data_IF_268047613591
#
_entry.id   IF_268047613591
#
_cell.length_a   1.000
_cell.length_b   1.000
_cell.length_c   1.000
_cell.angle_alpha   90.00
_cell.angle_beta   90.00
_cell.angle_gamma   90.00
#
_symmetry.space_group_name_H-M   'P 1'
#
loop_
_entity.id
_entity.type
_entity.pdbx_description
1 polymer ?
#
# COMPACT_ATOMS: atom_id res chain seq x y z
N UNK A 1 -15.10 -2.91 -55.32
CA UNK A 1 -15.83 -2.49 -54.54
C UNK A 1 -16.47 -3.17 -53.32
N UNK A 2 -16.30 -3.08 -52.17
CA UNK A 2 -16.90 -4.11 -51.18
C UNK A 2 -18.17 -3.57 -51.03
N UNK A 3 -18.74 -4.44 -50.78
CA UNK A 3 -20.37 -3.64 -50.39
C UNK A 3 -20.70 -3.27 -49.05
N UNK A 4 -21.47 -2.82 -49.12
CA UNK A 4 -21.68 -1.39 -47.47
C UNK A 4 -21.51 -2.67 -45.97
N UNK A 5 -22.00 -3.76 -46.31
CA UNK A 5 -22.38 -4.84 -45.60
C UNK A 5 -21.14 -5.90 -45.25
N UNK A 6 -20.47 -6.43 -45.91
CA UNK A 6 -18.70 -6.88 -46.15
C UNK A 6 -17.98 -5.67 -45.57
N UNK A 7 -17.68 -4.42 -45.41
CA UNK A 7 -16.98 -3.38 -44.71
C UNK A 7 -17.46 -3.31 -43.49
N UNK A 8 -18.84 -2.92 -43.47
CA UNK A 8 -18.93 -3.57 -41.86
C UNK A 8 -18.66 -4.64 -40.94
N UNK A 9 -18.71 -5.69 -41.89
CA UNK A 9 -18.14 -7.16 -41.11
C UNK A 9 -16.77 -7.10 -40.76
N UNK A 10 -15.68 -6.34 -41.90
CA UNK A 10 -14.71 -6.16 -41.78
C UNK A 10 -14.60 -5.31 -40.76
N UNK A 11 -14.66 -4.16 -40.35
CA UNK A 11 -14.86 -3.07 -39.13
C UNK A 11 -15.01 -3.95 -38.19
N UNK A 12 -15.96 -4.73 -37.65
CA UNK A 12 -16.51 -5.21 -36.67
C UNK A 12 -15.66 -6.35 -36.91
N UNK A 13 -14.79 -7.05 -37.37
CA UNK A 13 -13.89 -8.37 -37.34
C UNK A 13 -12.54 -7.66 -36.63
N UNK A 14 -12.27 -6.91 -37.11
CA UNK A 14 -11.02 -5.62 -37.40
C UNK A 14 -11.25 -5.22 -35.67
N UNK A 15 -12.29 -4.65 -34.72
CA UNK A 15 -12.47 -4.41 -33.84
C UNK A 15 -12.66 -5.24 -32.68
N UNK A 16 -13.38 -6.51 -33.14
CA UNK A 16 -13.02 -7.61 -32.64
C UNK A 16 -11.83 -8.19 -32.65
N UNK A 17 -10.60 -8.41 -33.40
CA UNK A 17 -9.91 -8.85 -33.49
C UNK A 17 -8.64 -7.68 -32.61
N UNK A 18 -9.10 -6.48 -32.60
CA UNK A 18 -8.42 -5.44 -31.25
C UNK A 18 -8.37 -5.85 -29.70
N UNK A 19 -9.84 -6.26 -30.35
CA UNK A 19 -10.11 -7.09 -28.45
C UNK A 19 -9.09 -7.96 -27.82
N UNK A 20 -9.05 -8.89 -29.07
CA UNK A 20 -8.06 -10.03 -28.62
C UNK A 20 -6.66 -9.95 -28.24
N UNK A 21 -6.14 -9.16 -27.61
CA UNK A 21 -4.37 -9.11 -26.81
C UNK A 21 -4.84 -8.57 -25.66
N UNK A 22 -5.01 -9.38 -24.49
CA UNK A 22 -5.33 -8.70 -23.36
C UNK A 22 -4.29 -7.50 -22.44
N UNK A 23 -3.29 -7.15 -23.42
CA UNK A 23 -2.55 -6.16 -23.48
C UNK A 23 -2.83 -4.80 -23.96
N UNK A 24 -3.69 -4.91 -24.87
CA UNK A 24 -4.00 -3.67 -25.75
C UNK A 24 -5.58 -3.57 -24.98
N UNK A 25 -6.10 -4.42 -25.12
CA UNK A 25 -7.15 -4.05 -24.27
C UNK A 25 -7.33 -3.33 -22.98
N UNK A 26 -6.15 -3.66 -22.16
CA UNK A 26 -5.95 -2.80 -20.65
C UNK A 26 -5.56 -1.32 -20.59
N UNK A 27 -4.32 -1.09 -22.14
CA UNK A 27 -3.80 0.42 -22.03
C UNK A 27 -5.36 0.86 -22.73
N UNK A 28 -6.08 -0.04 -23.18
CA UNK A 28 -7.46 0.77 -23.59
C UNK A 28 -8.19 1.41 -22.97
N UNK A 29 -8.64 0.37 -21.66
CA UNK A 29 -9.59 1.16 -21.02
C UNK A 29 -8.86 2.08 -19.20
N UNK A 30 -7.34 2.30 -19.61
CA UNK A 30 -6.46 3.30 -19.26
C UNK A 30 -6.49 4.49 -19.69
N UNK A 31 -6.58 4.59 -21.20
CA UNK A 31 -6.36 5.39 -22.11
C UNK A 31 -8.30 6.18 -21.90
N UNK A 32 -9.03 5.14 -21.87
CA UNK A 32 -10.55 5.84 -21.71
C UNK A 32 -10.38 6.50 -20.64
N UNK A 33 -10.30 5.73 -19.42
CA UNK A 33 -10.32 6.59 -18.18
C UNK A 33 -9.89 8.11 -18.04
N UNK A 34 -8.59 8.29 -18.59
CA UNK A 34 -7.81 9.19 -18.73
C UNK A 34 -8.28 10.48 -19.56
N UNK A 35 -8.97 9.77 -21.00
CA UNK A 35 -9.61 10.34 -21.64
C UNK A 35 -10.56 11.27 -20.63
N UNK A 36 -11.67 11.00 -20.06
CA UNK A 36 -12.48 11.05 -19.26
C UNK A 36 -12.36 12.21 -18.09
N UNK A 37 -10.91 12.06 -17.73
CA UNK A 37 -10.67 12.47 -16.64
C UNK A 37 -9.66 14.06 -17.78
N UNK A 38 -9.32 13.74 -19.07
CA UNK A 38 -9.00 15.15 -19.48
C UNK A 38 -10.51 16.03 -19.85
N UNK A 39 -11.39 15.23 -20.49
CA UNK A 39 -12.64 16.34 -20.40
C UNK A 39 -13.66 16.69 -18.98
N UNK A 40 -12.69 16.56 -17.78
CA UNK A 40 -13.29 16.76 -16.85
C UNK A 40 -14.94 15.60 -16.24
N UNK A 41 -15.13 14.77 -17.14
CA UNK A 41 -16.05 13.97 -16.50
C UNK A 41 -15.22 12.97 -15.87
N UNK A 42 -15.36 13.65 -14.25
CA UNK A 42 -14.25 12.99 -13.28
C UNK A 42 -15.30 11.67 -12.66
N UNK A 43 -16.33 11.77 -12.68
CA UNK A 43 -17.46 10.49 -12.43
C UNK A 43 -17.29 9.37 -13.54
N UNK A 44 -17.22 9.02 -14.63
CA UNK A 44 -16.89 8.65 -15.58
C UNK A 44 -15.22 7.70 -15.10
N UNK A 45 -14.41 8.64 -14.76
CA UNK A 45 -12.86 8.75 -14.91
C UNK A 45 -13.06 7.42 -13.39
N UNK A 46 -13.50 8.37 -12.64
CA UNK A 46 -13.45 7.26 -11.29
C UNK A 46 -13.60 5.70 -11.60
N UNK A 47 -15.32 5.94 -12.45
CA UNK A 47 -16.06 4.95 -12.76
C UNK A 47 -14.94 3.53 -13.23
N UNK A 48 -14.10 4.19 -14.21
CA UNK A 48 -12.86 3.14 -15.43
C UNK A 48 -11.66 3.13 -14.27
N UNK A 49 -11.32 4.12 -13.83
CA UNK A 49 -10.04 3.72 -12.60
C UNK A 49 -10.38 2.51 -11.84
N UNK A 50 -11.64 2.89 -11.21
CA UNK A 50 -11.86 2.28 -9.96
C UNK A 50 -11.93 0.87 -10.60
N UNK A 51 -13.07 0.58 -11.63
CA UNK A 51 -13.30 -0.60 -12.28
C UNK A 51 -11.73 -1.37 -12.44
N UNK A 52 -10.86 -0.93 -13.03
CA UNK A 52 -9.87 -1.37 -13.86
C UNK A 52 -9.01 -1.49 -12.24
N UNK A 53 -8.80 -0.94 -11.60
CA UNK A 53 -8.19 -1.36 -10.68
C UNK A 53 -8.71 -2.09 -9.58
N UNK A 54 -9.81 -2.90 -9.79
CA UNK A 54 -10.27 -3.83 -8.72
C UNK A 54 -9.99 -5.60 -10.12
N UNK A 55 -10.34 -5.09 -11.73
CA UNK A 55 -9.68 -6.21 -12.49
C UNK A 55 -8.38 -6.62 -12.08
N UNK A 56 -7.60 -5.68 -12.22
CA UNK A 56 -5.93 -5.58 -12.46
C UNK A 56 -5.88 -6.35 -10.43
N UNK A 57 -6.20 -5.56 -9.78
CA UNK A 57 -6.02 -6.71 -8.37
C UNK A 57 -6.56 -8.07 -8.11
N UNK A 58 -7.43 -8.34 -8.55
CA UNK A 58 -8.40 -9.93 -9.06
C UNK A 58 -7.50 -10.62 -10.07
N UNK A 59 -6.86 -9.94 -10.90
CA UNK A 59 -5.82 -10.67 -11.38
C UNK A 59 -4.50 -10.87 -11.14
N UNK A 60 -3.95 -10.30 -10.30
CA UNK A 60 -2.91 -10.17 -9.21
C UNK A 60 -2.88 -11.51 -8.43
N UNK A 61 -4.31 -11.65 -7.76
CA UNK A 61 -4.39 -12.43 -6.60
C UNK A 61 -5.01 -13.60 -7.18
N UNK A 62 -5.68 -13.72 -8.48
CA UNK A 62 -6.03 -14.70 -9.35
C UNK A 62 -4.68 -16.21 -9.28
N UNK A 63 -5.47 -17.15 -8.23
CA UNK A 63 -4.55 -18.21 -8.59
C UNK A 63 -5.60 -19.13 -9.51
N UNK A 64 -4.97 -18.92 -11.48
CA UNK A 64 -5.50 -19.94 -12.30
C UNK A 64 -5.56 -21.09 -12.56
N UNK A 65 -6.54 -22.35 -12.01
CA UNK A 65 -6.47 -23.10 -12.32
C UNK A 65 -5.23 -23.99 -13.58
N UNK A 66 -5.81 -23.20 -14.54
CA UNK A 66 -4.75 -23.90 -15.72
C UNK A 66 -3.61 -22.75 -16.14
N UNK A 67 -2.83 -21.52 -15.04
CA UNK A 67 -1.56 -21.16 -15.20
C UNK A 67 -0.93 -22.45 -14.85
N UNK A 68 -0.27 -23.24 -15.80
CA UNK A 68 0.53 -24.34 -15.64
C UNK A 68 2.07 -23.89 -16.72
N UNK A 69 2.74 -22.97 -16.08
CA UNK A 69 3.80 -23.04 -16.59
C UNK A 69 5.17 -24.13 -16.43
N UNK A 70 5.36 -24.09 -17.91
CA UNK A 70 6.95 -25.04 -18.31
C UNK A 70 7.35 -24.74 -17.33
N UNK A 71 7.95 -25.08 -16.70
CA UNK A 71 9.22 -24.89 -15.54
C UNK A 71 10.68 -24.84 -16.26
N UNK A 72 10.45 -23.49 -16.91
CA UNK A 72 11.65 -22.99 -17.60
C UNK A 72 11.97 -21.73 -16.26
N UNK A 73 13.15 -21.42 -16.29
CA UNK A 73 13.26 -20.00 -15.72
C UNK A 73 12.66 -18.79 -16.59
N UNK A 74 12.93 -18.87 -17.84
CA UNK A 74 12.24 -17.94 -18.24
C UNK A 74 10.35 -17.88 -18.22
N UNK A 75 9.77 -18.46 -17.98
CA UNK A 75 8.44 -18.57 -17.40
C UNK A 75 8.57 -17.61 -15.98
N UNK A 76 8.99 -18.01 -15.10
CA UNK A 76 8.84 -17.39 -13.53
C UNK A 76 9.45 -15.55 -13.68
N UNK A 77 10.85 -15.22 -14.65
CA UNK A 77 10.83 -13.82 -15.01
C UNK A 77 9.34 -13.23 -15.83
N UNK A 78 8.81 -14.17 -16.84
CA UNK A 78 7.59 -13.50 -17.49
C UNK A 78 6.63 -12.75 -16.60
N UNK A 79 6.66 -14.07 -15.39
CA UNK A 79 5.55 -13.70 -14.77
C UNK A 79 5.56 -12.51 -13.62
N UNK A 80 6.68 -12.50 -13.33
CA UNK A 80 7.50 -11.36 -12.54
C UNK A 80 7.34 -10.35 -13.34
N UNK A 81 7.67 -10.24 -14.22
CA UNK A 81 7.40 -9.01 -15.06
C UNK A 81 5.93 -8.28 -15.12
N UNK A 82 4.95 -9.00 -15.65
CA UNK A 82 3.73 -9.41 -15.97
C UNK A 82 3.11 -8.80 -14.46
N UNK A 83 3.43 -9.28 -13.70
CA UNK A 83 3.16 -9.31 -12.01
C UNK A 83 3.11 -7.61 -12.15
N UNK A 84 4.50 -7.33 -11.99
CA UNK A 84 4.83 -5.77 -11.78
C UNK A 84 4.29 -4.69 -12.57
N UNK A 85 4.14 -5.17 -13.79
CA UNK A 85 3.03 -4.25 -14.54
C UNK A 85 1.44 -4.25 -13.67
N UNK A 86 1.28 -5.32 -13.78
CA UNK A 86 -0.51 -5.17 -12.90
C UNK A 86 -0.35 -4.19 -11.76
N UNK A 87 0.89 -4.78 -11.30
CA UNK A 87 0.62 -3.56 -9.60
C UNK A 87 1.12 -2.21 -9.89
N UNK A 88 1.86 -1.69 -10.95
CA UNK A 88 2.13 -0.63 -11.43
C UNK A 88 0.86 0.08 -11.99
N UNK A 89 0.00 -0.24 -12.62
CA UNK A 89 -1.04 -0.09 -12.99
C UNK A 89 -2.19 0.04 -12.14
N UNK A 90 -2.51 -0.88 -11.05
CA UNK A 90 -3.12 -1.05 -9.94
C UNK A 90 -3.41 0.57 -9.01
N UNK A 91 -1.74 0.58 -8.76
CA UNK A 91 -1.54 1.60 -8.14
C UNK A 91 -1.86 3.09 -8.66
N UNK A 92 -1.36 3.10 -10.20
CA UNK A 92 -2.10 4.50 -11.11
C UNK A 92 -3.53 4.97 -11.00
N UNK A 93 -4.25 3.49 -11.34
CA UNK A 93 -5.78 3.37 -11.23
C UNK A 93 -5.94 3.91 -9.86
N UNK A 94 -5.89 3.49 -8.83
CA UNK A 94 -6.65 3.68 -7.19
C UNK A 94 -6.30 5.33 -7.28
N UNK A 95 -5.00 5.36 -7.27
CA UNK A 95 -4.39 6.91 -7.33
C UNK A 95 -5.10 7.83 -7.78
N UNK A 96 -5.57 7.97 -8.96
CA UNK A 96 -5.90 8.45 -10.38
C UNK A 96 -8.05 8.14 -9.68
N UNK A 97 -8.26 7.32 -9.43
CA UNK A 97 -9.29 7.44 -8.53
C UNK A 97 -9.97 8.19 -7.71
N UNK A 98 -8.64 7.90 -6.61
CA UNK A 98 -8.79 9.50 -5.77
C UNK A 98 -8.40 10.61 -6.29
N UNK A 99 -7.78 11.05 -7.18
CA UNK A 99 -8.06 12.33 -7.54
C UNK A 99 -9.38 12.62 -8.31
N UNK A 100 -9.81 11.65 -9.13
CA UNK A 100 -11.03 12.01 -9.50
C UNK A 100 -12.36 12.09 -8.24
N UNK A 101 -11.59 11.52 -7.32
CA UNK A 101 -12.86 11.50 -6.04
C UNK A 101 -13.03 13.17 -5.61
N UNK A 102 -11.45 13.38 -5.60
CA UNK A 102 -11.46 15.34 -4.74
C UNK A 102 -11.80 16.04 -5.73
N UNK A 103 -11.30 15.69 -7.04
CA UNK A 103 -12.10 16.90 -8.11
C UNK A 103 -13.98 16.82 -7.86
N UNK A 104 -14.59 15.39 -7.46
CA UNK A 104 -15.43 15.49 -7.13
C UNK A 104 -16.02 15.81 -6.00
N UNK A 105 -15.63 16.64 -4.93
CA UNK A 105 -15.74 17.26 -3.73
C UNK A 105 -15.70 15.59 -2.62
N UNK A 106 -15.34 14.69 -3.34
CA UNK A 106 -15.08 13.37 -2.00
C UNK A 106 -14.36 13.19 -1.43
N UNK A 107 -13.90 14.53 -0.43
CA UNK A 107 -12.57 13.92 0.00
C UNK A 107 -11.89 12.57 1.10
N UNK A 108 -13.13 12.23 1.60
CA UNK A 108 -12.97 10.95 2.91
C UNK A 108 -13.25 9.92 1.72
N UNK A 109 -13.74 9.89 0.40
CA UNK A 109 -13.91 8.81 0.14
C UNK A 109 -12.04 8.80 -1.27
N UNK A 110 -11.70 9.35 -1.57
CA UNK A 110 -10.27 9.83 -1.99
C UNK A 110 -9.39 9.21 -1.41
N UNK A 111 -8.83 9.71 0.14
CA UNK A 111 -8.27 8.93 1.13
C UNK A 111 -8.28 7.43 1.10
N UNK A 112 -9.64 6.83 0.89
CA UNK A 112 -9.62 5.79 0.72
C UNK A 112 -9.39 4.70 -0.39
N UNK A 113 -9.08 5.48 -1.16
CA UNK A 113 -8.65 5.08 -2.63
C UNK A 113 -7.18 5.64 -2.75
N UNK A 114 -6.15 6.40 -1.87
CA UNK A 114 -4.76 6.70 -1.83
C UNK A 114 -4.08 5.83 -0.93
N UNK A 115 -4.76 5.33 0.26
CA UNK A 115 -4.57 4.04 1.11
C UNK A 115 -4.77 2.77 0.74
N UNK A 116 -5.58 2.85 -0.53
CA UNK A 116 -5.53 1.52 -1.59
C UNK A 116 -3.90 1.45 -2.39
N UNK A 117 -4.00 2.74 -3.08
CA UNK A 117 -2.53 2.98 -3.53
C UNK A 117 -1.69 2.20 -2.92
N UNK A 118 -1.40 3.25 -2.20
CA UNK A 118 -0.35 3.08 -0.93
C UNK A 118 0.26 1.23 -1.02
N UNK A 119 -0.77 0.46 -0.49
CA UNK A 119 -0.92 -1.02 -0.53
C UNK A 119 -0.77 -1.81 -1.85
N UNK A 120 -0.59 -0.70 -3.23
CA UNK A 120 0.01 -1.36 -4.11
C UNK A 120 1.14 -0.87 -4.98
N UNK A 121 2.29 -1.25 -3.67
CA UNK A 121 3.20 -1.07 -3.92
C UNK A 121 3.85 -2.59 -3.71
N UNK A 122 3.16 -3.42 -2.95
CA UNK A 122 3.75 -4.44 -2.81
C UNK A 122 2.59 -5.52 -3.46
N UNK A 123 2.75 -6.96 -3.77
CA UNK A 123 1.96 -7.90 -3.73
C UNK A 123 2.35 -9.48 -3.86
N UNK A 124 1.94 -9.93 -3.71
CA UNK A 124 2.41 -11.54 -3.43
C UNK A 124 1.31 -12.42 -4.94
N UNK A 125 1.44 -13.10 -5.53
CA UNK A 125 0.83 -14.10 -6.27
C UNK A 125 1.34 -15.99 -6.20
N UNK A 126 0.33 -16.63 -5.76
CA UNK A 126 1.12 -17.89 -6.00
C UNK A 126 0.57 -18.53 -7.65
N UNK A 127 2.10 -18.99 -7.43
CA UNK A 127 2.04 -19.45 -9.30
C UNK A 127 2.61 -20.98 -9.45
N UNK A 128 1.78 -22.14 -10.06
CA UNK A 128 2.10 -23.43 -10.51
C UNK A 128 2.94 -23.97 -11.63
N UNK A 129 3.70 -24.13 -11.24
CA UNK A 129 5.19 -24.87 -12.09
C UNK A 129 4.71 -26.02 -12.43
N UNK A 130 4.73 -26.34 -13.43
CA UNK A 130 4.68 -27.80 -13.91
C UNK A 130 6.36 -28.13 -14.92
N UNK A 131 6.95 -29.33 -14.11
CA UNK A 131 8.21 -29.51 -14.70
C UNK A 131 7.82 -30.94 -16.06
N UNK A 132 8.50 -29.85 -16.88
CA UNK A 132 8.28 -30.50 -18.50
C UNK A 132 8.98 -32.54 -18.30
N UNK A 133 9.85 -32.59 -17.89
CA UNK A 133 10.29 -34.17 -17.72
C UNK A 133 9.36 -35.40 -16.66
N UNK A 134 9.37 -34.37 -15.57
CA UNK A 134 8.86 -35.61 -14.73
C UNK A 134 7.42 -34.95 -14.14
N UNK A 135 6.66 -33.87 -15.10
CA UNK A 135 5.21 -33.90 -14.79
C UNK A 135 4.91 -33.16 -13.49
N UNK A 136 5.78 -33.02 -12.68
CA UNK A 136 5.73 -32.38 -11.09
C UNK A 136 5.30 -30.97 -10.98
N UNK A 137 4.22 -30.96 -10.35
CA UNK A 137 3.41 -29.24 -10.14
C UNK A 137 4.09 -28.70 -9.00
N UNK A 138 4.76 -27.98 -8.81
CA UNK A 138 5.56 -27.04 -7.94
C UNK A 138 4.90 -25.59 -8.01
N UNK A 139 4.09 -25.26 -6.52
CA UNK A 139 3.62 -24.26 -6.29
C UNK A 139 4.53 -23.12 -5.73
N UNK A 140 5.15 -22.03 -6.58
CA UNK A 140 5.61 -21.14 -6.15
C UNK A 140 4.50 -19.41 -5.55
N UNK A 141 5.16 -19.15 -4.26
CA UNK A 141 4.73 -17.38 -4.15
C UNK A 141 5.91 -16.82 -4.49
N UNK A 142 5.15 -15.28 -5.53
CA UNK A 142 5.96 -14.94 -5.97
C UNK A 142 6.04 -13.46 -5.69
N UNK A 143 6.63 -12.50 -5.16
CA UNK A 143 6.58 -11.25 -4.51
C UNK A 143 6.89 -10.35 -5.37
N UNK A 144 6.16 -9.32 -6.17
CA UNK A 144 6.25 -7.96 -6.51
C UNK A 144 6.47 -6.96 -5.96
N UNK A 145 7.38 -5.82 -6.43
CA UNK A 145 7.57 -4.93 -5.69
C UNK A 145 7.77 -3.80 -7.10
N UNK A 146 7.20 -2.60 -6.57
CA UNK A 146 7.49 -1.35 -7.56
C UNK A 146 7.75 0.08 -6.78
N UNK A 147 8.52 0.81 -7.18
CA UNK A 147 8.83 1.86 -6.83
C UNK A 147 8.09 3.56 -7.83
N UNK A 148 7.12 3.71 -7.61
CA UNK A 148 5.92 4.24 -8.20
C UNK A 148 6.84 5.64 -7.91
N UNK A 149 6.44 6.23 -9.48
CA UNK A 149 7.11 7.70 -9.11
C UNK A 149 6.22 8.72 -8.39
N UNK A 150 4.64 8.63 -8.36
CA UNK A 150 3.56 9.18 -8.00
C UNK A 150 3.37 8.96 -6.11
N UNK A 151 4.59 7.86 -5.54
CA UNK A 151 4.70 7.55 -4.27
C UNK A 151 4.70 8.76 -3.78
N UNK A 152 5.48 10.02 -3.09
CA UNK A 152 5.60 10.95 -2.59
C UNK A 152 4.38 12.09 -2.72
N UNK A 153 3.79 11.88 -3.85
CA UNK A 153 2.17 12.94 -4.08
C UNK A 153 1.21 11.98 -3.85
N UNK A 154 1.36 10.69 -3.75
CA UNK A 154 -0.17 10.16 -2.85
C UNK A 154 0.38 10.71 -1.25
N UNK A 155 1.24 10.55 -0.50
CA UNK A 155 1.69 10.99 0.61
C UNK A 155 1.13 12.22 0.71
N UNK A 156 1.61 13.20 0.39
CA UNK A 156 0.92 14.63 0.02
C UNK A 156 -0.12 14.95 -0.03
N UNK A 157 -0.95 14.10 -0.79
CA UNK A 157 -2.75 13.78 -0.85
C UNK A 157 -3.47 13.53 -0.11
N UNK A 158 -2.59 12.23 0.68
CA UNK A 158 -3.45 12.36 2.18
C UNK A 158 -3.08 12.87 3.36
N UNK A 159 -1.97 13.49 3.48
CA UNK A 159 -1.70 14.54 4.38
C UNK A 159 -2.78 15.87 4.15
N UNK A 160 -3.19 16.37 2.69
CA UNK A 160 -3.52 17.53 2.58
C UNK A 160 -5.48 17.38 2.69
N UNK A 161 -6.22 15.94 3.09
CA UNK A 161 -7.23 15.18 2.93
C UNK A 161 -7.42 15.20 4.97
N UNK A 162 -6.20 15.34 5.34
CA UNK A 162 -6.57 14.80 6.53
C UNK A 162 -6.90 13.75 7.05
N UNK A 163 -6.47 12.50 6.96
CA UNK A 163 -6.80 11.17 7.27
C UNK A 163 -6.29 10.88 8.94
N UNK A 164 -7.39 10.64 9.77
CA UNK A 164 -7.56 10.15 11.21
C UNK A 164 -6.31 9.45 11.42
N UNK A 165 -5.60 10.11 12.24
CA UNK A 165 -3.92 9.54 13.15
C UNK A 165 -4.84 8.07 13.74
N UNK A 166 -5.62 7.91 14.55
CA UNK A 166 -5.99 6.75 15.36
C UNK A 166 -6.58 5.43 13.94
N UNK A 167 -6.94 5.57 13.12
CA UNK A 167 -7.50 5.13 11.57
C UNK A 167 -5.89 4.68 11.59
N UNK A 168 -5.56 5.37 11.08
CA UNK A 168 -3.97 5.26 10.36
C UNK A 168 -3.07 4.11 11.19
N UNK A 169 -3.08 4.73 12.91
CA UNK A 169 -2.50 3.81 13.50
C UNK A 169 -3.47 2.33 14.14
N UNK A 170 -4.49 2.07 13.80
CA UNK A 170 -5.30 1.06 14.14
C UNK A 170 -4.90 -0.26 12.23
N UNK A 171 -4.33 1.09 11.52
CA UNK A 171 -4.04 -0.26 10.00
C UNK A 171 -3.04 -0.60 10.04
N UNK A 172 -1.82 0.14 11.05
CA UNK A 172 -0.81 -0.21 10.93
C UNK A 172 -0.16 -1.32 11.65
N UNK A 173 -0.90 -1.38 13.14
CA UNK A 173 -1.37 -2.64 13.83
C UNK A 173 -2.16 -3.91 13.46
N UNK A 174 -3.02 -3.34 12.68
CA UNK A 174 -3.94 -5.05 11.66
C UNK A 174 -2.54 -5.59 10.81
N UNK A 175 -1.63 -4.81 10.44
CA UNK A 175 -0.87 -5.09 9.14
C UNK A 175 0.55 -5.93 9.93
N UNK A 176 0.99 -5.44 11.42
CA UNK A 176 1.59 -5.52 12.20
C UNK A 176 1.52 -7.50 12.77
N UNK A 177 0.10 -7.11 13.33
CA UNK A 177 -0.32 -8.86 14.02
C UNK A 177 -0.14 -9.52 13.28
N UNK A 178 -0.88 -9.52 11.48
CA UNK A 178 -0.83 -10.62 10.53
C UNK A 178 0.81 -10.79 10.36
N UNK A 179 1.22 -9.47 10.61
CA UNK A 179 3.28 -9.73 10.08
C UNK A 179 3.88 -10.80 11.68
N UNK A 180 3.27 -10.43 12.37
CA UNK A 180 3.76 -11.40 13.61
C UNK A 180 3.36 -12.75 13.88
N UNK A 181 2.10 -12.90 13.48
CA UNK A 181 1.18 -14.27 13.25
C UNK A 181 2.22 -15.34 12.81
N UNK A 182 2.48 -14.55 10.90
CA UNK A 182 2.99 -14.89 9.97
C UNK A 182 4.61 -15.70 10.49
N UNK A 183 5.18 -14.51 10.87
CA UNK A 183 6.68 -14.86 11.75
C UNK A 183 6.79 -15.98 12.75
N UNK A 184 5.97 -16.00 13.30
CA UNK A 184 5.73 -17.38 14.39
C UNK A 184 5.31 -18.82 13.63
N UNK A 185 4.76 -18.66 12.43
CA UNK A 185 4.42 -19.88 11.53
C UNK A 185 5.69 -20.31 10.37
N UNK A 186 6.45 -19.11 10.59
CA UNK A 186 7.66 -19.26 9.26
C UNK A 186 8.43 -20.07 10.77
N UNK A 187 8.46 -19.05 11.67
CA UNK A 187 9.74 -20.00 13.22
C UNK A 187 9.48 -21.20 13.62
N UNK A 188 8.28 -21.78 13.36
CA UNK A 188 7.81 -23.28 14.38
C UNK A 188 7.98 -23.58 13.10
N UNK A 189 8.23 -23.36 11.83
CA UNK A 189 8.07 -24.30 10.11
C UNK A 189 6.60 -24.98 9.84
N UNK A 190 6.08 -24.53 10.66
CA UNK A 190 4.56 -24.79 10.77
C UNK A 190 3.71 -25.05 9.15
N UNK A 191 3.09 -25.85 8.82
CA UNK A 191 2.50 -26.18 7.30
C UNK A 191 3.86 -26.42 6.12
N UNK A 192 4.72 -26.78 6.81
CA UNK A 192 5.95 -26.93 5.40
C UNK A 192 5.85 -26.67 4.19
N UNK A 193 4.55 -26.94 3.69
CA UNK A 193 4.04 -26.86 2.23
C UNK A 193 3.70 -25.33 1.95
N UNK A 194 3.41 -24.39 2.88
CA UNK A 194 2.80 -23.36 2.98
C UNK A 194 3.55 -22.32 3.16
N UNK A 195 5.14 -22.48 3.57
CA UNK A 195 6.30 -21.75 3.99
C UNK A 195 6.33 -20.65 3.33
N UNK A 196 6.66 -21.20 1.53
CA UNK A 196 6.86 -19.85 0.76
C UNK A 196 5.81 -19.26 0.68
N UNK A 197 4.83 -19.08 1.07
CA UNK A 197 3.60 -18.49 0.85
C UNK A 197 3.36 -17.82 1.98
N UNK A 198 3.82 -18.26 2.74
CA UNK A 198 3.62 -17.40 4.87
C UNK A 198 5.44 -16.37 4.54
N UNK A 199 6.09 -16.81 4.02
CA UNK A 199 7.76 -15.79 3.70
C UNK A 199 7.22 -14.47 3.27
N UNK A 200 6.44 -15.06 1.43
CA UNK A 200 5.26 -14.04 0.37
C UNK A 200 4.98 -12.79 0.73
N UNK A 201 4.16 -13.34 2.09
CA UNK A 201 2.69 -12.79 2.64
C UNK A 201 3.45 -11.97 3.84
N UNK A 202 4.68 -12.48 4.54
CA UNK A 202 5.24 -11.61 5.76
C UNK A 202 6.34 -9.86 4.85
N UNK A 203 6.82 -10.64 3.72
CA UNK A 203 7.25 -9.20 2.88
C UNK A 203 6.28 -8.17 2.49
N UNK A 204 5.34 -8.80 1.87
CA UNK A 204 3.99 -7.60 2.15
C UNK A 204 3.24 -6.99 3.09
N UNK A 205 3.26 -7.92 4.19
CA UNK A 205 2.95 -6.95 5.14
C UNK A 205 3.92 -6.27 5.71
N UNK A 206 5.07 -6.23 5.71
CA UNK A 206 6.49 -5.57 6.23
C UNK A 206 6.26 -4.60 5.15
N UNK A 207 6.34 -4.14 3.67
CA UNK A 207 6.42 -3.31 3.29
C UNK A 207 5.08 -2.25 3.39
N UNK A 208 3.80 -2.67 3.49
CA UNK A 208 2.70 -2.22 3.61
C UNK A 208 2.52 -1.43 5.20
N UNK A 209 3.30 -2.40 6.47
CA UNK A 209 3.96 -1.96 7.51
C UNK A 209 4.34 -0.35 7.53
N UNK A 210 5.57 -0.63 6.82
CA UNK A 210 6.62 0.39 6.11
C UNK A 210 5.76 1.87 5.85
N UNK A 211 5.11 1.31 4.79
CA UNK A 211 4.82 3.13 3.73
C UNK A 211 3.67 3.56 5.05
N UNK A 212 2.75 2.80 5.60
CA UNK A 212 1.42 3.22 6.83
C UNK A 212 2.65 3.76 7.54
N UNK A 213 3.88 3.07 8.32
CA UNK A 213 4.58 4.28 9.44
C UNK A 213 5.20 5.60 8.80
N UNK A 214 5.81 5.59 7.44
CA UNK A 214 6.18 6.57 6.67
C UNK A 214 5.21 7.99 6.45
N UNK A 215 4.34 7.38 6.36
CA UNK A 215 2.54 8.27 6.18
C UNK A 215 2.49 8.96 7.70
N UNK A 216 2.32 7.88 8.73
CA UNK A 216 2.18 8.15 10.17
C UNK A 216 3.39 9.42 10.85
N UNK A 217 4.35 8.81 10.77
CA UNK A 217 6.12 10.03 10.76
C UNK A 217 5.36 11.21 9.93
N UNK A 218 5.45 10.99 8.92
CA UNK A 218 5.45 13.01 8.00
C UNK A 218 4.07 13.16 8.35
N UNK A 219 3.11 12.85 9.19
CA UNK A 219 1.97 13.71 9.49
C UNK A 219 2.24 14.32 11.01
N UNK A 220 2.73 13.58 11.92
CA UNK A 220 3.47 13.91 13.25
C UNK A 220 4.65 14.77 12.98
N UNK A 221 5.39 14.85 12.72
CA UNK A 221 6.54 15.50 12.60
C UNK A 221 6.37 16.73 11.92
N UNK A 222 5.63 16.38 10.94
CA UNK A 222 5.24 18.13 10.13
C UNK A 222 4.57 18.78 11.20
N UNK A 223 3.22 18.65 12.08
CA UNK A 223 2.67 19.32 12.44
C UNK A 223 3.57 19.51 14.07
N UNK A 224 4.18 18.71 14.46
CA UNK A 224 5.22 19.36 15.60
C UNK A 224 6.35 20.56 14.83
N UNK A 225 6.87 19.97 13.91
CA UNK A 225 8.11 21.25 13.68
C UNK A 225 7.08 22.81 13.12
N UNK A 226 6.05 22.87 13.39
CA UNK A 226 5.13 23.83 13.13
C UNK A 226 4.70 24.23 14.86
N UNK A 227 4.86 23.68 15.57
CA UNK A 227 3.93 23.67 17.14
C UNK A 227 3.02 23.08 17.27
N UNK A 228 2.63 22.21 16.61
CA UNK A 228 1.17 21.92 16.61
C UNK A 228 1.30 20.62 17.05
N UNK A 229 1.21 19.93 18.43
CA UNK A 229 1.00 18.74 18.68
C UNK A 229 -0.08 18.04 19.06
N UNK A 230 -1.53 18.30 18.47
CA UNK A 230 -2.66 17.41 18.42
C UNK A 230 -2.32 16.16 18.16
N UNK A 231 -2.12 15.61 16.89
CA UNK A 231 -1.39 14.29 16.08
C UNK A 231 -0.31 13.80 17.46
N UNK A 232 0.67 14.28 17.74
CA UNK A 232 1.50 13.74 18.81
C UNK A 232 0.66 13.54 19.85
N UNK A 233 -0.07 13.95 20.14
CA UNK A 233 -1.05 13.88 21.74
C UNK A 233 -1.44 12.56 21.38
N UNK A 234 -1.90 12.43 20.45
CA UNK A 234 -2.97 11.31 19.62
C UNK A 234 -2.49 9.77 20.09
N UNK A 235 -0.93 10.29 19.39
CA UNK A 235 -0.43 9.40 19.09
C UNK A 235 -0.04 8.73 20.24
N UNK A 236 1.06 9.48 21.27
CA UNK A 236 1.32 8.91 22.52
C UNK A 236 0.17 8.27 23.31
N UNK A 237 -1.17 8.73 23.60
CA UNK A 237 -2.23 8.31 24.05
C UNK A 237 -2.49 6.84 23.27
N UNK A 238 -2.93 6.44 22.20
CA UNK A 238 -2.85 5.76 21.56
C UNK A 238 -1.99 4.32 22.02
N UNK A 239 -0.63 4.47 22.05
CA UNK A 239 0.31 3.66 22.05
C UNK A 239 0.11 3.42 23.80
N UNK A 240 0.34 4.31 24.67
CA UNK A 240 0.10 3.99 25.87
C UNK A 240 -1.29 3.15 26.46
N UNK A 241 -2.33 3.01 25.55
CA UNK A 241 -3.67 2.48 25.70
C UNK A 241 -3.52 1.36 24.69
N UNK A 242 -2.57 0.97 24.48
CA UNK A 242 -2.19 -0.86 24.12
C UNK A 242 -1.48 -1.71 25.18
N UNK A 243 -2.80 -1.89 25.43
CA UNK A 243 -2.54 -3.30 26.41
C UNK A 243 -3.57 -4.48 26.08
N UNK A 244 -3.15 -5.74 25.81
CA UNK A 244 -1.60 -6.15 26.55
C UNK A 244 -0.47 -5.23 25.11
N UNK A 245 0.66 -5.76 25.90
CA UNK A 245 2.08 -5.27 24.86
C UNK A 245 1.90 -6.32 23.73
N UNK A 246 2.03 -5.95 22.63
CA UNK A 246 2.21 -7.24 21.34
C UNK A 246 3.47 -6.89 20.58
N UNK A 247 3.78 -7.71 20.05
CA UNK A 247 5.03 -7.49 18.54
C UNK A 247 4.63 -6.42 17.97
N UNK A 248 3.16 -6.37 17.58
CA UNK A 248 2.61 -5.38 16.75
C UNK A 248 2.96 -3.90 17.07
N UNK A 249 3.13 -3.90 18.42
CA UNK A 249 3.27 -2.44 19.13
C UNK A 249 4.86 -1.92 18.79
N UNK A 250 5.96 -3.36 18.60
CA UNK A 250 7.02 -3.11 18.13
C UNK A 250 7.43 -2.14 16.47
N UNK A 251 6.20 -2.05 15.92
CA UNK A 251 6.56 -0.96 14.46
C UNK A 251 5.90 0.60 15.04
N UNK A 252 5.18 0.44 15.77
CA UNK A 252 4.41 2.10 16.67
C UNK A 252 5.94 2.45 17.69
N UNK A 253 6.57 1.51 18.07
CA UNK A 253 7.96 2.07 18.78
C UNK A 253 8.91 2.89 17.56
N UNK A 254 9.25 1.98 16.93
CA UNK A 254 9.84 2.61 16.12
C UNK A 254 9.81 4.06 15.59
N UNK A 255 8.36 4.34 15.25
CA UNK A 255 8.12 5.69 15.18
C UNK A 255 7.91 6.60 16.06
N UNK A 256 7.88 6.01 17.62
CA UNK A 256 7.57 6.64 18.60
C UNK A 256 9.46 7.20 18.82
N UNK A 257 10.61 6.06 18.61
CA UNK A 257 11.70 6.66 18.36
C UNK A 257 11.95 8.04 17.83
N UNK A 258 11.57 8.09 16.18
CA UNK A 258 11.76 8.81 15.45
C UNK A 258 11.16 10.35 16.13
N UNK A 259 9.94 10.00 16.81
CA UNK A 259 9.32 11.44 17.18
C UNK A 259 9.89 12.18 18.38
N UNK A 260 10.24 10.82 19.43
CA UNK A 260 11.65 11.33 20.36
C UNK A 260 12.76 12.09 20.08
N UNK A 261 13.15 11.97 19.03
CA UNK A 261 14.70 12.30 18.05
C UNK A 261 14.44 13.62 17.77
N UNK A 262 12.78 13.66 17.02
CA UNK A 262 12.78 15.25 16.49
C UNK A 262 12.46 15.94 17.62
N UNK A 263 11.72 15.29 18.88
CA UNK A 263 11.16 16.63 19.76
C UNK A 263 12.14 17.21 20.66
N UNK A 264 13.70 16.19 20.81
CA UNK A 264 14.68 16.46 21.40
C UNK A 264 15.48 16.98 20.55
N UNK A 265 15.32 17.41 19.44
CA UNK A 265 15.71 18.46 18.42
C UNK A 265 14.76 19.88 18.46
N UNK A 266 13.87 19.74 18.81
CA UNK A 266 12.95 21.10 18.97
C UNK A 266 13.03 21.44 20.04
N UNK A 267 13.75 21.25 21.12
CA UNK A 267 13.74 21.16 22.44
C UNK A 267 15.23 22.35 22.48
N UNK A 268 16.26 21.19 21.62
CA UNK A 268 17.92 21.70 21.56
C UNK A 268 17.71 23.29 20.67
N UNK A 269 16.65 23.67 19.77
CA UNK A 269 16.79 24.62 18.96
C UNK A 269 16.13 25.76 19.62
N UNK A 270 14.92 25.41 20.66
CA UNK A 270 14.21 26.34 20.95
C UNK A 270 14.57 27.21 22.26
N UNK A 271 15.08 28.32 21.48
CA UNK A 271 15.95 29.79 21.82
C UNK A 271 14.95 30.75 22.91
N UNK A 272 13.39 30.60 22.83
CA UNK A 272 12.78 30.93 23.61
C UNK A 272 11.83 30.36 24.53
N UNK A 273 12.21 30.71 26.07
CA UNK A 273 11.08 30.11 27.34
C UNK A 273 9.46 30.01 27.00
N UNK A 274 9.68 31.73 26.41
CA UNK A 274 7.73 31.61 25.91
C UNK A 274 7.36 31.35 24.73
N UNK A 275 7.90 30.59 24.05
CA UNK A 275 7.24 29.87 22.88
C UNK A 275 6.13 28.91 23.36
N UNK A 276 4.88 28.93 22.41
CA UNK A 276 4.35 28.15 22.56
C UNK A 276 4.21 26.99 21.56
N UNK A 277 4.16 25.30 21.93
CA UNK A 277 4.57 25.25 23.93
C UNK A 277 5.52 26.01 24.30
N UNK A 278 5.40 25.84 25.57
CA UNK A 278 6.80 25.93 26.01
C UNK A 278 7.84 24.67 26.54
N UNK A 279 9.00 25.58 26.93
CA UNK A 279 10.19 24.44 26.95
C UNK A 279 10.08 23.24 27.90
N UNK A 280 8.82 23.88 28.90
CA UNK A 280 8.58 22.81 30.02
C UNK A 280 7.58 21.83 29.78
N UNK A 281 6.10 22.12 29.11
CA UNK A 281 5.75 21.09 28.39
C UNK A 281 6.28 20.65 26.92
N UNK A 282 7.42 20.73 26.62
CA UNK A 282 8.21 20.23 25.62
C UNK A 282 8.79 18.82 26.39
N UNK A 283 9.55 19.37 27.24
CA UNK A 283 9.97 18.42 27.82
C UNK A 283 9.20 17.36 28.86
N UNK A 284 8.41 17.69 29.15
CA UNK A 284 7.16 16.58 30.02
C UNK A 284 6.56 15.84 28.68
N UNK A 285 6.62 16.16 27.71
CA UNK A 285 6.05 14.91 26.54
C UNK A 285 7.40 14.46 26.19
N UNK A 286 8.54 15.12 26.59
CA UNK A 286 9.53 14.04 26.14
C UNK A 286 9.80 13.13 27.38
N UNK A 287 9.90 13.28 28.35
CA UNK A 287 9.49 12.23 29.87
C UNK A 287 8.54 11.18 29.10
N UNK A 288 7.27 11.86 29.52
CA UNK A 288 6.13 10.99 29.09
C UNK A 288 6.60 9.79 27.52
N UNK A 289 6.60 10.27 26.69
CA UNK A 289 7.08 9.72 25.45
C UNK A 289 8.38 8.15 25.75
N UNK A 290 8.99 8.57 26.33
CA UNK A 290 10.15 7.95 27.11
C UNK A 290 10.29 7.13 27.92
N UNK A 291 9.29 7.25 29.26
CA UNK A 291 8.10 6.23 29.95
C UNK A 291 7.77 5.39 29.37
N UNK A 292 6.97 5.50 28.34
CA UNK A 292 6.24 4.64 27.65
C UNK A 292 7.13 3.64 26.48
N UNK A 293 8.30 4.28 25.91
CA UNK A 293 8.96 3.56 25.00
C UNK A 293 9.50 2.66 26.23
N UNK A 294 10.25 3.17 27.22
CA UNK A 294 10.89 2.27 27.88
C UNK A 294 10.60 1.16 28.72
N UNK A 295 8.85 1.57 28.96
CA UNK A 295 7.87 0.40 29.11
C UNK A 295 7.71 -0.57 28.36
N UNK A 296 7.55 -0.23 27.05
CA UNK A 296 7.43 -1.21 25.94
C UNK A 296 8.81 -1.82 25.76
N UNK A 297 9.93 -1.55 25.78
CA UNK A 297 10.87 -2.36 25.60
C UNK A 297 11.24 -3.15 26.60
N UNK A 298 10.76 -3.32 27.70
CA UNK A 298 10.92 -4.12 28.76
C UNK A 298 9.62 -5.11 29.04
N UNK A 299 8.94 -5.00 28.23
CA UNK A 299 7.66 -5.92 28.10
C UNK A 299 7.53 -6.39 26.36
N UNK A 300 8.47 -5.90 25.79
CA UNK A 300 8.30 -7.24 24.44
C UNK A 300 9.29 -8.42 24.47
N UNK A 301 8.99 -9.10 25.48
CA UNK A 301 10.09 -10.34 25.10
C UNK A 301 8.37 -11.55 24.36
#
# INVERSE_FOLDING_TARGET
>A
MLSRNSLLTVLVFVMVLSFTSSAMAFDACVSTANGFFKFKNYKMAFTHYDAYAKRCEKNLLAADPDDHYICIKSAEKKQLEKGRELLEKTFYCYYMAGVALEKLNKPADAVNYYVKALYMTIAYKNVTFIHTLTRKRTVKSLVFEIAPKDLNANYDRIYALGIDTAVLMEKIRAVAEIRRDLAKLIAGGIDPEKQDEYKARFAVCQKREYNLGVLLENLVVYEMNRGIYTRFDAFVKHINEFKPITPAVSSLLKIAEVMKQNLITIIAHSENPYSVPTLDELNAKLSGLSEIIDYINANIQ
#
